data_IF_034219184707
#
_entry.id   IF_034219184707
#
_cell.length_a   1.000
_cell.length_b   1.000
_cell.length_c   1.000
_cell.angle_alpha   90.00
_cell.angle_beta   90.00
_cell.angle_gamma   90.00
#
_symmetry.space_group_name_H-M   'P 1'
#
loop_
_entity.id
_entity.type
_entity.pdbx_description
1 polymer ?
#
# COMPACT_ATOMS: atom_id res chain seq x y z
N UNK A 1 -0.75 -13.03 -19.45
CA UNK A 1 -2.14 -12.87 -17.95
C UNK A 1 -2.21 -11.72 -17.39
N UNK A 2 -3.40 -10.97 -17.58
CA UNK A 2 -3.46 -9.81 -16.95
C UNK A 2 -3.95 -9.93 -15.86
N UNK A 3 -3.11 -8.41 -14.84
CA UNK A 3 -3.55 -8.81 -13.19
C UNK A 3 -4.07 -7.25 -12.78
N UNK A 4 -4.43 -6.97 -11.81
CA UNK A 4 -4.98 -6.27 -11.00
C UNK A 4 -4.31 -6.09 -9.77
N UNK A 5 -4.34 -4.61 -9.21
CA UNK A 5 -3.77 -4.61 -8.04
C UNK A 5 -5.04 -4.16 -6.96
N UNK A 6 -5.09 -4.84 -5.62
CA UNK A 6 -6.38 -4.34 -4.88
C UNK A 6 -5.31 -3.94 -3.38
N UNK A 7 -6.27 -2.74 -2.98
CA UNK A 7 -5.36 -2.56 -1.58
C UNK A 7 -6.14 -2.41 -0.92
N UNK A 8 -6.10 -3.03 0.37
CA UNK A 8 -7.13 -3.45 1.54
C UNK A 8 -6.30 -2.81 2.95
N UNK A 9 -7.06 -1.86 3.34
CA UNK A 9 -6.66 -1.07 4.82
C UNK A 9 -7.40 -1.57 5.66
N UNK A 10 -6.81 -2.20 7.10
CA UNK A 10 -7.18 -3.09 7.81
C UNK A 10 -8.43 -3.64 8.03
N UNK A 11 -8.23 -4.72 6.81
CA UNK A 11 -9.47 -5.95 6.42
C UNK A 11 -10.36 -4.86 5.32
N UNK A 12 -10.55 -3.66 5.29
CA UNK A 12 -11.35 -3.26 4.09
C UNK A 12 -10.91 -2.56 3.10
N UNK A 13 -10.92 -3.08 1.67
CA UNK A 13 -10.94 -2.82 0.24
C UNK A 13 -10.83 -1.37 0.19
N UNK A 14 -10.25 -0.93 -0.63
CA UNK A 14 -10.42 0.27 -1.31
C UNK A 14 -11.57 0.06 -2.37
N UNK A 15 -11.99 1.37 -2.92
CA UNK A 15 -13.00 1.09 -3.93
C UNK A 15 -12.77 0.95 -5.49
N UNK A 16 -10.88 1.27 -5.47
CA UNK A 16 -10.26 1.33 -6.54
C UNK A 16 -9.74 0.47 -6.93
N UNK A 17 -9.31 -0.42 -7.81
CA UNK A 17 -8.36 -1.21 -8.75
C UNK A 17 -7.18 -0.35 -9.22
N UNK A 18 -6.20 -1.34 -9.25
CA UNK A 18 -5.07 -0.01 -9.94
C UNK A 18 -4.20 -1.26 -11.05
N UNK A 19 -3.56 -0.63 -12.18
CA UNK A 19 -2.85 -1.70 -13.37
C UNK A 19 -1.42 -1.25 -12.50
N UNK A 20 -1.15 -1.56 -11.59
CA UNK A 20 0.52 -1.57 -11.27
C UNK A 20 0.93 -1.48 -9.88
N UNK A 21 1.48 -2.06 -8.87
CA UNK A 21 2.01 -2.06 -7.51
C UNK A 21 2.26 -0.20 -7.09
N UNK A 22 2.90 -0.22 -8.21
CA UNK A 22 3.37 1.22 -7.75
C UNK A 22 2.35 1.91 -7.72
N UNK A 23 1.28 2.15 -8.55
CA UNK A 23 0.25 3.11 -8.75
C UNK A 23 -0.38 2.77 -7.26
N UNK A 24 -0.86 1.53 -6.82
CA UNK A 24 -1.37 0.64 -5.67
C UNK A 24 -0.65 1.31 -4.10
N UNK A 25 0.89 1.48 -4.55
CA UNK A 25 1.10 2.21 -3.26
C UNK A 25 1.26 3.56 -2.89
N UNK A 26 1.25 4.36 -4.70
CA UNK A 26 0.75 5.60 -4.41
C UNK A 26 0.09 6.13 -4.19
N UNK A 27 -1.21 5.29 -4.33
CA UNK A 27 -2.49 5.96 -3.91
C UNK A 27 -3.04 5.55 -2.18
N UNK A 28 -2.45 4.89 -1.96
CA UNK A 28 -2.42 4.37 -0.18
C UNK A 28 -1.08 5.62 0.51
N UNK A 29 0.16 6.23 -0.27
CA UNK A 29 0.36 7.18 0.14
C UNK A 29 -0.32 8.45 0.23
N UNK A 30 -0.77 8.58 -1.14
CA UNK A 30 -1.66 10.20 -0.85
C UNK A 30 -3.08 9.90 0.14
N UNK A 31 -3.04 9.07 0.31
CA UNK A 31 -4.54 9.03 1.21
C UNK A 31 -4.27 8.92 2.40
N UNK A 32 -3.10 8.63 3.04
CA UNK A 32 -2.65 8.69 4.36
C UNK A 32 -1.36 10.31 4.41
N UNK A 33 -1.47 11.05 3.37
CA UNK A 33 -0.49 11.67 3.32
C UNK A 33 -0.37 12.81 4.47
N UNK A 34 -1.34 13.16 5.04
CA UNK A 34 -1.56 14.01 6.48
C UNK A 34 -0.89 13.08 7.91
N UNK A 35 -0.98 11.61 7.44
CA UNK A 35 -0.13 10.88 8.72
C UNK A 35 0.92 11.10 8.67
N UNK A 36 1.53 10.77 7.31
CA UNK A 36 2.96 10.82 6.80
C UNK A 36 3.92 11.77 7.02
N UNK A 37 2.93 12.91 6.92
CA UNK A 37 3.67 14.11 7.24
C UNK A 37 3.63 14.72 8.63
N UNK A 38 2.70 13.95 9.30
CA UNK A 38 2.86 14.31 10.86
C UNK A 38 4.02 13.63 11.61
N UNK A 39 3.95 11.86 10.71
CA UNK A 39 5.12 11.16 11.24
C UNK A 39 6.37 12.18 10.82
N UNK A 40 6.56 12.59 9.75
CA UNK A 40 8.30 13.09 9.59
C UNK A 40 8.37 14.38 10.03
N UNK A 41 7.61 15.51 11.13
CA UNK A 41 7.45 16.34 11.58
C UNK A 41 8.12 15.74 12.86
N UNK A 42 7.56 14.60 13.50
CA UNK A 42 7.45 14.06 14.93
C UNK A 42 8.68 13.32 14.59
N UNK A 43 9.19 12.46 14.12
CA UNK A 43 10.30 11.91 13.48
C UNK A 43 12.11 13.30 13.56
N UNK A 44 11.74 14.13 13.34
CA UNK A 44 12.98 15.56 13.07
C UNK A 44 14.00 14.88 12.39
N UNK A 45 13.86 14.07 11.50
CA UNK A 45 14.70 13.23 10.63
C UNK A 45 15.37 12.04 10.41
N UNK A 46 14.90 11.61 11.29
CA UNK A 46 14.90 10.09 12.29
C UNK A 46 14.06 9.52 11.06
N UNK A 47 14.20 7.97 10.94
CA UNK A 47 13.17 7.06 9.62
C UNK A 47 12.37 6.81 10.52
N UNK A 48 10.94 7.54 10.00
CA UNK A 48 9.57 6.86 9.98
C UNK A 48 9.43 5.55 10.41
N UNK A 49 8.39 4.92 11.24
CA UNK A 49 8.19 3.78 11.11
C UNK A 49 7.39 3.23 10.59
N UNK A 50 7.19 3.77 9.22
CA UNK A 50 6.52 3.34 7.45
C UNK A 50 7.16 2.84 6.72
N UNK A 51 6.43 1.16 6.15
CA UNK A 51 7.11 0.68 5.46
C UNK A 51 6.17 0.71 3.93
N UNK A 52 6.16 2.06 3.11
CA UNK A 52 5.60 2.44 2.45
C UNK A 52 6.85 2.16 1.02
N UNK A 53 7.99 2.08 1.44
CA UNK A 53 8.81 1.82 -0.12
C UNK A 53 9.71 -0.10 0.07
N UNK A 54 8.59 -0.72 0.39
CA UNK A 54 9.05 -2.22 0.32
C UNK A 54 8.52 -2.45 -1.13
N UNK A 55 9.59 -3.42 -1.45
CA UNK A 55 9.33 -3.71 -3.07
C UNK A 55 8.38 -5.12 -2.97
N UNK A 56 7.76 -5.16 -4.04
CA UNK A 56 6.34 -5.89 -4.42
C UNK A 56 6.90 -7.72 -4.16
N UNK A 57 6.00 -8.09 -3.35
CA UNK A 57 6.41 -9.38 -3.61
C UNK A 57 5.94 -10.43 -4.71
N UNK A 58 6.73 -10.68 -5.48
CA UNK A 58 6.47 -10.98 -6.96
C UNK A 58 5.79 -12.86 -6.53
N UNK A 59 6.24 -13.43 -5.24
CA UNK A 59 6.43 -15.15 -5.23
C UNK A 59 4.73 -14.87 -4.46
N UNK A 60 4.64 -14.16 -4.06
CA UNK A 60 2.91 -14.61 -2.93
C UNK A 60 2.24 -13.39 -3.47
N UNK A 61 2.65 -12.52 -4.46
CA UNK A 61 1.49 -11.74 -5.09
C UNK A 61 0.78 -10.91 -3.88
N UNK A 62 1.22 -10.94 -2.64
CA UNK A 62 0.80 -10.01 -1.54
C UNK A 62 2.00 -9.37 -0.84
N UNK A 63 1.74 -7.98 -1.00
CA UNK A 63 2.71 -7.46 0.11
C UNK A 63 2.59 -6.71 0.96
N UNK A 64 3.06 -6.68 2.18
CA UNK A 64 2.21 -6.20 3.19
C UNK A 64 2.82 -4.46 3.81
N UNK A 65 2.08 -3.78 3.92
CA UNK A 65 2.47 -2.30 4.50
C UNK A 65 2.63 -1.74 5.32
N UNK A 66 3.32 -0.98 6.16
CA UNK A 66 2.27 -0.41 7.34
C UNK A 66 2.90 0.94 7.84
N UNK A 67 1.78 1.78 7.84
CA UNK A 67 1.82 3.01 8.11
C UNK A 67 1.68 3.16 9.81
N UNK A 68 2.14 4.13 10.16
CA UNK A 68 2.10 4.55 12.09
C UNK A 68 0.48 4.94 12.46
N UNK A 69 -0.05 4.70 13.15
CA UNK A 69 -1.04 5.20 14.07
C UNK A 69 -1.93 3.49 13.53
N UNK A 70 -1.01 2.69 13.61
CA UNK A 70 -1.97 1.37 13.09
C UNK A 70 -2.78 0.86 12.04
N UNK A 71 -2.06 1.58 10.80
CA UNK A 71 -2.69 1.65 9.74
C UNK A 71 -1.79 0.26 8.98
N UNK A 72 -2.50 -0.69 8.82
CA UNK A 72 -1.95 -1.94 7.91
C UNK A 72 -2.52 -2.31 6.63
N UNK A 73 -1.29 -1.98 5.37
CA UNK A 73 -2.16 -1.94 4.20
C UNK A 73 -1.88 -3.47 3.41
N UNK A 74 -2.71 -3.92 2.77
CA UNK A 74 -2.42 -5.10 2.18
C UNK A 74 -2.57 -4.96 0.84
N UNK A 75 -1.39 -5.15 -0.54
CA UNK A 75 -1.53 -5.17 -1.58
C UNK A 75 -1.57 -6.32 -2.51
N UNK A 76 -2.98 -6.86 -2.75
CA UNK A 76 -3.04 -7.65 -3.40
C UNK A 76 -2.60 -8.08 -4.65
N UNK A 77 -1.75 -8.58 -5.86
CA UNK A 77 -1.91 -9.06 -6.94
C UNK A 77 -3.01 -10.14 -7.89
N UNK A 78 -4.14 -9.93 -8.48
CA UNK A 78 -4.83 -10.77 -8.79
C UNK A 78 -4.80 -10.77 -10.43
N UNK A 79 -4.69 -12.26 -10.52
CA UNK A 79 -5.49 -12.28 -12.09
C UNK A 79 -6.74 -12.00 -12.50
N UNK A 80 -6.98 -11.47 -13.67
CA UNK A 80 -7.42 -11.15 -14.53
C UNK A 80 -8.19 -12.54 -15.22
N UNK A 81 -9.26 -13.13 -14.37
CA UNK A 81 -9.63 -14.44 -15.62
C UNK A 81 -11.01 -13.90 -16.64
N UNK A 82 -11.22 -13.59 -17.67
CA UNK A 82 -12.41 -13.35 -18.62
C UNK A 82 -12.83 -14.95 -18.49
N UNK A 83 -14.01 -14.59 -18.42
CA UNK A 83 -14.99 -16.13 -17.84
C UNK A 83 -15.76 -16.14 -19.57
#
# INVERSE_FOLDING_TARGET
MTYVYVVIENGDPYPAVYTSFAVAVSAAKVRHAETIIEELLEADGEPICSDLDVPENEITGKTLLYVEKGIHIEICKLPITSV
#
